data_IF_790220338158
#
_entry.id   IF_790220338158
#
_cell.length_a   1.000
_cell.length_b   1.000
_cell.length_c   1.000
_cell.angle_alpha   90.00
_cell.angle_beta   90.00
_cell.angle_gamma   90.00
#
_symmetry.space_group_name_H-M   'P 1'
#
loop_
_entity.id
_entity.type
_entity.pdbx_description
1 polymer ?
#
# COMPACT_ATOMS: atom_id res chain seq x y z
N UNK A 1 28.27 -7.98 -8.53
CA UNK A 1 26.74 -8.00 -8.21
C UNK A 1 26.33 -9.18 -9.20
N UNK A 2 25.59 -9.66 -8.24
CA UNK A 2 24.28 -10.65 -9.70
C UNK A 2 22.97 -9.78 -8.91
N UNK A 3 22.30 -9.92 -9.77
CA UNK A 3 20.97 -8.74 -9.84
C UNK A 3 19.63 -9.30 -8.74
N UNK A 4 19.84 -11.15 -8.74
CA UNK A 4 18.80 -11.45 -8.00
C UNK A 4 19.44 -11.86 -6.39
N UNK A 5 20.38 -11.12 -5.71
CA UNK A 5 20.93 -11.32 -4.29
C UNK A 5 20.44 -9.73 -4.24
N UNK A 6 20.11 -8.77 -4.74
CA UNK A 6 19.72 -7.51 -4.22
C UNK A 6 18.26 -7.16 -3.55
N UNK A 7 18.63 -6.74 -2.42
CA UNK A 7 17.50 -6.99 -1.44
C UNK A 7 17.00 -5.44 -0.98
N UNK A 8 16.27 -4.87 -0.97
CA UNK A 8 16.31 -3.15 -0.55
C UNK A 8 16.88 -3.42 1.50
N UNK A 9 17.15 -2.29 2.15
CA UNK A 9 17.04 -2.39 3.06
C UNK A 9 15.84 -2.12 3.72
N UNK A 10 16.01 -2.71 5.35
CA UNK A 10 14.94 -3.17 5.86
C UNK A 10 14.12 -1.63 6.16
N UNK A 11 12.82 -1.61 5.97
CA UNK A 11 11.84 -0.16 6.24
C UNK A 11 11.95 0.16 4.74
N UNK A 12 12.70 0.23 4.30
CA UNK A 12 12.69 1.38 2.79
C UNK A 12 11.99 1.31 1.53
N UNK A 13 11.02 0.65 1.84
CA UNK A 13 9.89 0.21 1.08
C UNK A 13 8.45 -0.03 1.87
N UNK A 14 7.43 0.96 1.84
CA UNK A 14 6.60 0.65 2.48
C UNK A 14 5.36 0.45 1.33
N UNK A 15 4.33 -0.37 1.87
CA UNK A 15 3.23 -0.70 0.85
C UNK A 15 2.43 0.30 0.56
N UNK A 16 1.70 0.71 -0.81
CA UNK A 16 1.08 2.34 -0.69
C UNK A 16 -0.29 1.68 -0.73
N UNK A 17 -0.85 2.86 0.28
CA UNK A 17 -2.50 2.43 0.52
C UNK A 17 -3.62 2.53 -0.78
N UNK A 18 -3.77 0.40 -0.73
CA UNK A 18 -4.82 0.87 -1.86
C UNK A 18 -6.34 1.29 -2.20
N UNK A 19 -6.45 2.83 -1.82
CA UNK A 19 -8.14 3.57 -1.45
C UNK A 19 -8.69 2.95 -2.90
N UNK A 20 -9.94 2.80 -2.72
CA UNK A 20 -10.75 3.21 -3.22
C UNK A 20 -10.60 1.15 -4.22
N UNK A 21 -10.30 0.30 -3.26
CA UNK A 21 -10.44 -1.18 -3.73
C UNK A 21 -11.52 -2.30 -3.11
N UNK A 22 -12.38 -1.54 -2.80
CA UNK A 22 -13.99 -2.63 -2.19
C UNK A 22 -13.14 -2.56 -0.06
N UNK A 23 -13.89 -3.50 0.12
CA UNK A 23 -13.98 -3.24 2.02
C UNK A 23 -12.98 -3.47 2.00
N UNK A 24 -12.03 -4.69 1.76
CA UNK A 24 -10.98 -5.08 2.36
C UNK A 24 -9.99 -4.03 2.42
N UNK A 25 -9.32 -3.20 2.11
CA UNK A 25 -8.26 -2.05 2.54
C UNK A 25 -8.69 -0.80 3.47
N UNK A 26 -10.14 -0.95 3.99
CA UNK A 26 -10.44 0.00 4.96
C UNK A 26 -11.30 1.63 4.31
N UNK A 27 -10.12 1.29 3.06
CA UNK A 27 -10.62 2.56 2.83
C UNK A 27 -11.23 2.47 1.19
N UNK A 28 -12.04 1.81 1.17
CA UNK A 28 -13.07 1.27 -0.08
C UNK A 28 -14.08 2.34 0.00
N UNK A 29 -15.35 2.57 0.42
CA UNK A 29 -16.29 3.04 -0.01
C UNK A 29 -16.07 4.92 -0.09
N UNK A 30 -15.59 5.26 0.97
CA UNK A 30 -15.18 6.96 1.33
C UNK A 30 -13.86 7.49 0.93
N UNK A 31 -13.14 6.25 0.40
CA UNK A 31 -12.03 6.28 0.56
C UNK A 31 -11.18 7.89 1.33
N UNK A 32 -11.51 7.00 2.50
CA UNK A 32 -11.56 7.90 3.62
C UNK A 32 -11.43 9.16 3.98
N UNK A 33 -12.71 9.48 3.03
CA UNK A 33 -13.15 11.41 2.96
C UNK A 33 -14.27 11.24 3.76
N UNK A 34 -14.97 9.93 4.75
CA UNK A 34 -15.86 9.92 5.59
C UNK A 34 -17.39 10.22 4.30
N UNK A 35 -18.60 10.46 5.25
CA UNK A 35 -19.78 10.95 4.19
C UNK A 35 -20.25 12.11 4.81
N UNK A 36 -20.79 13.09 4.11
CA UNK A 36 -21.46 14.60 4.42
C UNK A 36 -23.05 14.06 4.79
#
# INVERSE_FOLDING_TARGET
MKLHELTPAEGSRKKSNSVGRGVAPGNGKTRGRGHK
#
